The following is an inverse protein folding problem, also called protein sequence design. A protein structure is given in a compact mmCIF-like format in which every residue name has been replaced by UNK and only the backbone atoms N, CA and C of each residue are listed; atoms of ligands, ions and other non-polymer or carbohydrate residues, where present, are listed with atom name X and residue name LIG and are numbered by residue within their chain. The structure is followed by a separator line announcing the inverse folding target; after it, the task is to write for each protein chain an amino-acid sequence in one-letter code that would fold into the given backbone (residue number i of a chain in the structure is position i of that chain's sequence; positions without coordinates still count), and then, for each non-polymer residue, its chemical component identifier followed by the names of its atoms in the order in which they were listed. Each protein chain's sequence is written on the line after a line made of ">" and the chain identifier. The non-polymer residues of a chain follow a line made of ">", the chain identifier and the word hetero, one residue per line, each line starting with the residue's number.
data_IF_722192571215
#
_entry.id   IF_722192571215
#
_cell.length_a   1.000
_cell.length_b   1.000
_cell.length_c   1.000
_cell.angle_alpha   90.00
_cell.angle_beta   90.00
_cell.angle_gamma   90.00
#
_symmetry.space_group_name_H-M   'P 1'
#
loop_
_entity.id
_entity.type
_entity.pdbx_description
1 polymer ?
#
# COMPACT_ATOMS: atom_id res chain seq x y z
N UNK A 1 4.96 3.65 -8.19
CA UNK A 1 5.51 2.45 -7.50
C UNK A 1 4.45 1.32 -8.41
N UNK A 2 4.99 0.04 -8.60
CA UNK A 2 4.10 -0.50 -9.55
C UNK A 2 3.51 -1.24 -8.14
N UNK A 3 2.24 -2.21 -8.63
CA UNK A 3 1.43 -2.69 -7.78
C UNK A 3 1.75 -4.29 -7.08
N UNK A 4 3.14 -4.91 -8.00
CA UNK A 4 3.77 -5.70 -7.54
C UNK A 4 5.28 -5.32 -6.40
N UNK A 5 5.23 -4.04 -6.81
CA UNK A 5 6.02 -3.61 -5.27
C UNK A 5 5.31 -3.34 -4.44
N UNK A 6 3.86 -2.84 -4.27
CA UNK A 6 3.38 -2.56 -3.04
C UNK A 6 2.50 -4.18 -2.84
N UNK A 7 2.60 -4.99 -3.64
CA UNK A 7 2.00 -6.32 -3.23
C UNK A 7 3.14 -6.97 -2.20
N UNK A 8 4.67 -6.84 -2.51
CA UNK A 8 5.67 -7.41 -1.93
C UNK A 8 5.81 -6.84 -0.35
N UNK A 9 5.87 -5.17 -0.77
CA UNK A 9 5.41 -4.21 1.11
C UNK A 9 4.63 -4.34 2.02
N UNK A 10 3.26 -4.35 1.43
CA UNK A 10 2.01 -4.81 2.31
C UNK A 10 1.27 -6.02 2.07
N UNK A 11 1.93 -6.77 1.52
CA UNK A 11 0.99 -8.16 1.10
C UNK A 11 -0.93 -7.89 1.03
N UNK A 12 -0.91 -6.52 0.14
CA UNK A 12 -2.30 -6.62 -0.83
C UNK A 12 -2.01 -6.97 -2.09
N UNK A 13 -3.22 -8.24 -2.89
CA UNK A 13 -2.90 -9.05 -3.83
C UNK A 13 -2.78 -7.68 -4.91
N UNK A 14 -2.42 -7.59 -6.00
CA UNK A 14 -2.26 -7.20 -7.23
C UNK A 14 -3.80 -7.08 -7.34
N UNK A 15 -4.75 -8.33 -8.05
CA UNK A 15 -5.67 -8.25 -7.60
C UNK A 15 -6.69 -7.08 -7.36
N UNK A 16 -6.78 -7.11 -6.17
CA UNK A 16 -7.21 -6.05 -4.86
C UNK A 16 -6.57 -4.81 -5.53
N UNK A 17 -5.53 -4.67 -5.70
CA UNK A 17 -4.91 -3.16 -5.58
C UNK A 17 -5.35 -2.89 -7.17
N UNK A 18 -5.92 -3.40 -8.30
CA UNK A 18 -6.73 -3.45 -9.65
C UNK A 18 -7.63 -2.81 -9.46
N UNK A 19 -8.65 -3.79 -8.45
CA UNK A 19 -9.86 -2.92 -8.26
C UNK A 19 -10.12 -1.99 -7.32
N UNK A 20 -8.89 -2.04 -6.28
CA UNK A 20 -9.29 -0.06 -5.80
C UNK A 20 -8.67 1.05 -6.39
N UNK A 21 -8.35 1.25 -7.41
CA UNK A 21 -7.55 1.94 -8.50
C UNK A 21 -9.01 1.86 -9.46
N UNK A 22 -9.80 1.39 -9.94
CA UNK A 22 -10.94 1.52 -10.72
C UNK A 22 -12.05 1.77 -9.92
N UNK A 23 -12.13 2.20 -8.21
CA UNK A 23 -13.20 2.80 -7.51
C UNK A 23 -13.52 4.47 -8.13
N UNK A 24 -14.61 4.75 -7.21
CA UNK A 24 -14.87 6.49 -7.90
C UNK A 24 -14.00 6.97 -6.44
N UNK A 25 -13.55 8.42 -6.96
CA UNK A 25 -12.66 9.38 -6.37
C UNK A 25 -12.72 9.36 -4.49
N UNK A 26 -14.23 9.46 -4.41
CA UNK A 26 -14.41 9.15 -2.91
C UNK A 26 -14.65 7.99 -1.82
N UNK A 27 -14.04 6.83 -3.03
CA UNK A 27 -14.17 5.81 -2.16
C UNK A 27 -12.50 5.37 -1.90
N UNK A 28 -13.01 5.05 -0.19
CA UNK A 28 -12.09 5.09 0.58
C UNK A 28 -10.54 4.22 -0.23
N UNK A 29 -10.93 3.28 -0.76
CA UNK A 29 -9.84 1.75 -1.02
C UNK A 29 -9.57 3.00 -2.34
N UNK A 30 -9.64 3.71 -3.50
CA UNK A 30 -9.21 4.39 -4.24
C UNK A 30 -8.36 5.28 -3.47
N UNK A 31 -8.82 6.13 -2.80
CA UNK A 31 -8.11 6.76 -1.47
C UNK A 31 -6.53 6.36 -0.95
N UNK A 32 -7.07 5.54 -0.58
CA UNK A 32 -5.75 4.38 0.20
C UNK A 32 -4.89 4.20 -0.87
N UNK A 33 -5.28 3.29 -2.22
CA UNK A 33 -4.62 3.45 -3.19
C UNK A 33 -3.30 4.67 -3.51
N UNK A 34 -4.20 5.81 -4.04
CA UNK A 34 -3.76 6.85 -3.86
C UNK A 34 -2.32 7.06 -3.10
N UNK A 35 -3.09 7.51 -1.35
CA UNK A 35 -1.85 7.19 -0.96
C UNK A 35 -0.51 6.72 -0.54
N UNK A 36 -1.05 4.94 -0.78
CA UNK A 36 0.18 4.32 -1.15
C UNK A 36 1.31 5.04 -1.96
N UNK A 37 0.72 5.42 -3.54
CA UNK A 37 1.53 5.69 -4.43
C UNK A 37 1.94 6.75 -3.90
N UNK A 38 1.51 7.49 -2.99
CA UNK A 38 2.24 9.23 -3.09
C UNK A 38 3.85 8.95 -2.25
N UNK A 39 4.00 7.55 -2.21
CA UNK A 39 5.44 7.49 -1.39
C UNK A 39 6.05 6.98 -2.39
N UNK A 40 7.34 7.09 -2.33
CA UNK A 40 8.25 6.71 -2.58
C UNK A 40 8.48 5.19 -2.27
N UNK A 41 9.15 4.31 -2.86
CA UNK A 41 9.30 2.58 -2.37
C UNK A 41 10.05 2.78 -0.49
N UNK A 42 10.94 3.50 -0.68
CA UNK A 42 11.77 3.42 0.58
C UNK A 42 11.19 4.46 1.79
N UNK A 43 10.13 5.19 1.35
CA UNK A 43 9.27 5.18 2.81
C UNK A 43 8.31 4.55 2.90
N UNK A 44 7.58 3.90 2.29
CA UNK A 44 6.74 2.79 2.16
C UNK A 44 7.61 1.89 3.20
N UNK A 45 8.98 0.85 2.91
CA UNK A 45 9.43 0.20 3.57
C UNK A 45 9.60 0.44 4.59
N UNK A 46 10.35 1.91 5.32
CA UNK A 46 10.41 2.08 6.46
C UNK A 46 9.35 2.55 7.46
N UNK A 47 7.94 2.82 6.74
CA UNK A 47 6.98 2.81 7.72
C UNK A 47 6.34 1.32 8.19
N UNK A 48 6.18 0.64 6.88
CA UNK A 48 5.74 -0.37 7.23
C UNK A 48 6.53 -1.13 8.33
N UNK A 49 7.84 -1.53 8.43
CA UNK A 49 8.92 -1.61 9.21
C UNK A 49 8.81 -0.97 10.75
N UNK A 50 8.70 0.01 10.89
CA UNK A 50 8.31 1.23 11.92
C UNK A 50 6.98 0.33 12.71
N UNK A 51 6.14 0.09 11.58
CA UNK A 51 4.70 -0.66 12.35
C UNK A 51 5.03 -1.85 13.24
N UNK A 52 5.63 -2.53 12.17
CA UNK A 52 6.00 -4.30 12.63
C UNK A 52 6.84 -3.87 14.00
N UNK A 53 7.85 -3.04 14.04
CA UNK A 53 8.67 -3.00 15.73
C UNK A 53 7.43 -2.45 16.25
N UNK A 54 6.95 -1.81 16.08
CA UNK A 54 6.18 -0.81 17.48
C UNK A 54 5.19 -2.17 17.61
N UNK A 55 4.62 -2.88 16.73
CA UNK A 55 3.55 -4.13 17.01
C UNK A 55 4.20 -5.54 17.54
N UNK A 56 5.35 -5.14 17.59
CA UNK A 56 6.17 -6.86 17.86
C UNK A 56 5.66 -8.11 16.35
N UNK A 57 5.27 -7.86 15.24
CA UNK A 57 5.18 -8.37 14.41
C UNK A 57 6.53 -8.81 13.72
N UNK A 58 7.01 -10.04 13.87
CA UNK A 58 7.71 -10.72 13.09
C UNK A 58 7.85 -10.69 11.77
#
# INVERSE_FOLDING_TARGET
>A
MKDTELNRIINIPTTTLSDWKKKDTDNWRKITYELLQSYTKEELEKRVDAIKLLKGIK
#
